data_IF_700933759387
#
_entry.id   IF_700933759387
#
_cell.length_a   1.000
_cell.length_b   1.000
_cell.length_c   1.000
_cell.angle_alpha   90.00
_cell.angle_beta   90.00
_cell.angle_gamma   90.00
#
_symmetry.space_group_name_H-M   'P 1'
#
loop_
_entity.id
_entity.type
_entity.pdbx_description
1 polymer ?
#
# COMPACT_ATOMS: atom_id res chain seq x y z
N UNK A 1 -15.77 13.82 18.43
CA UNK A 1 -15.50 14.04 17.26
C UNK A 1 -14.66 12.74 16.11
N UNK A 2 -13.31 13.16 16.09
CA UNK A 2 -12.75 12.31 15.39
C UNK A 2 -13.34 10.92 15.03
N UNK A 3 -13.91 9.84 16.06
CA UNK A 3 -14.50 8.40 15.65
C UNK A 3 -15.41 8.28 15.14
N UNK A 4 -16.44 9.55 15.39
CA UNK A 4 -17.78 9.67 14.95
C UNK A 4 -18.05 9.37 13.71
N UNK A 5 -17.47 10.09 12.79
CA UNK A 5 -17.61 9.93 11.46
C UNK A 5 -17.51 8.46 11.27
N UNK A 6 -16.06 7.69 11.22
CA UNK A 6 -15.84 6.21 11.08
C UNK A 6 -16.97 5.38 12.02
N UNK A 7 -17.13 5.39 12.91
CA UNK A 7 -18.59 5.08 13.52
C UNK A 7 -19.90 4.74 12.88
N UNK A 8 -20.17 6.20 12.13
CA UNK A 8 -21.34 6.16 12.15
C UNK A 8 -21.52 5.51 10.32
N UNK A 9 -20.02 5.35 10.07
CA UNK A 9 -20.63 4.76 8.27
C UNK A 9 -19.63 3.17 8.95
N UNK A 10 -19.17 2.89 9.84
CA UNK A 10 -18.51 1.57 10.16
C UNK A 10 -19.09 0.12 8.98
N UNK A 11 -20.53 0.18 8.66
CA UNK A 11 -20.93 -0.73 8.02
C UNK A 11 -19.93 -0.85 6.31
N UNK A 12 -19.92 0.23 5.81
CA UNK A 12 -19.62 0.69 4.39
C UNK A 12 -18.06 0.69 4.69
N UNK A 13 -17.55 0.94 5.97
CA UNK A 13 -16.24 0.81 5.80
C UNK A 13 -15.89 -0.90 5.94
N UNK A 14 -16.34 -1.23 7.05
CA UNK A 14 -16.19 -3.04 6.93
C UNK A 14 -16.32 -3.32 5.51
N UNK A 15 -17.33 -3.02 4.58
CA UNK A 15 -17.80 -3.82 3.36
C UNK A 15 -17.11 -3.86 2.57
N UNK A 16 -16.43 -2.55 2.30
CA UNK A 16 -15.34 -1.63 1.31
C UNK A 16 -14.13 -2.97 1.58
N UNK A 17 -13.66 -2.40 2.87
CA UNK A 17 -12.45 -3.12 3.36
C UNK A 17 -12.44 -4.89 3.44
N UNK A 18 -13.33 -5.45 3.31
CA UNK A 18 -13.48 -6.50 3.48
C UNK A 18 -13.41 -6.77 1.61
N UNK A 19 -14.15 -6.06 0.57
CA UNK A 19 -13.52 -6.15 -0.86
C UNK A 19 -12.19 -6.15 -0.49
N UNK A 20 -11.49 -5.16 -0.52
CA UNK A 20 -10.24 -5.00 -0.76
C UNK A 20 -9.11 -6.28 0.11
N UNK A 21 -9.47 -6.38 1.53
CA UNK A 21 -8.99 -7.72 1.85
C UNK A 21 -9.12 -9.05 1.09
N UNK A 22 -10.28 -9.16 0.47
CA UNK A 22 -10.21 -10.74 -0.04
C UNK A 22 -9.48 -10.24 -1.73
N UNK A 23 -9.64 -8.60 -2.45
CA UNK A 23 -9.45 -8.66 -3.70
C UNK A 23 -7.61 -9.03 -3.40
N UNK A 24 -6.96 -8.63 -2.08
CA UNK A 24 -5.42 -8.57 -1.65
C UNK A 24 -5.12 -9.81 -2.10
N UNK A 25 -5.87 -10.42 -0.70
CA UNK A 25 -5.61 -12.20 -0.56
C UNK A 25 -5.50 -12.98 -2.09
N UNK A 26 -6.98 -12.43 -2.68
CA UNK A 26 -6.75 -13.49 -4.11
C UNK A 26 -5.48 -13.27 -4.75
N UNK A 27 -5.25 -11.60 -5.03
CA UNK A 27 -4.34 -11.49 -5.97
C UNK A 27 -2.56 -11.76 -5.64
N UNK A 28 -2.45 -12.03 -4.30
CA UNK A 28 -1.47 -12.49 -3.73
C UNK A 28 -1.45 -14.27 -4.16
N UNK A 29 -2.22 -14.54 -4.00
CA UNK A 29 -2.70 -15.94 -3.91
C UNK A 29 -2.05 -16.14 -5.36
N UNK A 30 -2.51 -16.11 -6.33
CA UNK A 30 -2.20 -15.82 -7.89
C UNK A 30 -0.95 -15.57 -8.05
N UNK A 31 -0.14 -14.53 -7.16
CA UNK A 31 1.18 -14.41 -7.44
C UNK A 31 1.81 -15.52 -7.32
N UNK A 32 1.54 -15.83 -6.04
CA UNK A 32 2.26 -17.29 -5.75
C UNK A 32 2.04 -18.46 -6.17
N UNK A 33 1.20 -18.65 -6.63
CA UNK A 33 0.81 -19.74 -7.43
C UNK A 33 1.50 -19.59 -8.99
N UNK A 34 2.08 -18.66 -9.49
CA UNK A 34 2.65 -18.27 -11.09
C UNK A 34 3.71 -18.32 -10.88
N UNK A 35 4.59 -17.79 -9.20
CA UNK A 35 6.23 -17.68 -9.00
C UNK A 35 6.37 -19.25 -8.32
N UNK A 36 5.79 -20.04 -7.62
CA UNK A 36 5.96 -21.64 -7.54
C UNK A 36 5.90 -22.30 -9.04
N UNK A 37 5.16 -21.90 -10.13
CA UNK A 37 5.65 -22.53 -11.23
C UNK A 37 6.68 -22.58 -11.95
N UNK A 38 7.13 -21.07 -11.95
CA UNK A 38 8.02 -20.47 -12.72
C UNK A 38 9.27 -21.14 -12.22
N UNK A 39 9.65 -21.16 -10.93
CA UNK A 39 10.29 -21.80 -9.93
C UNK A 39 10.43 -23.08 -10.14
N UNK A 40 9.81 -24.24 -10.37
CA UNK A 40 9.60 -25.44 -10.39
C UNK A 40 10.19 -25.57 -12.10
N UNK A 41 9.76 -25.30 -12.68
CA UNK A 41 9.88 -24.62 -14.30
C UNK A 41 11.98 -24.46 -14.77
N UNK A 42 12.24 -23.64 -13.41
CA UNK A 42 13.68 -23.09 -13.55
C UNK A 42 14.47 -24.37 -13.24
N UNK A 43 14.08 -25.03 -12.08
CA UNK A 43 14.72 -26.16 -11.16
C UNK A 43 14.88 -27.28 -12.38
N UNK A 44 13.25 -27.57 -13.34
CA UNK A 44 13.12 -28.29 -13.99
C UNK A 44 14.43 -28.43 -15.43
N UNK A 45 14.47 -27.27 -15.10
CA UNK A 45 15.39 -26.78 -16.73
C UNK A 45 15.12 -27.05 -17.59
N UNK A 46 13.82 -26.56 -17.76
CA UNK A 46 12.58 -26.34 -18.83
C UNK A 46 12.81 -25.13 -19.55
N UNK A 47 13.10 -24.25 -18.78
CA UNK A 47 13.24 -23.18 -19.24
C UNK A 47 14.61 -22.02 -18.90
N UNK A 48 15.37 -21.49 -19.57
CA UNK A 48 16.63 -20.44 -19.62
C UNK A 48 16.32 -19.56 -18.36
N UNK A 49 16.98 -19.28 -18.09
CA UNK A 49 17.03 -18.46 -16.52
C UNK A 49 16.60 -16.78 -16.74
N UNK A 50 16.74 -16.52 -18.04
CA UNK A 50 16.18 -15.31 -18.75
C UNK A 50 14.84 -14.98 -19.02
N UNK A 51 14.51 -16.69 -19.07
CA UNK A 51 12.91 -16.39 -19.42
C UNK A 51 12.27 -16.47 -17.80
N UNK A 52 13.14 -17.19 -17.15
CA UNK A 52 12.26 -17.45 -15.88
C UNK A 52 12.01 -15.98 -15.19
N UNK A 53 13.04 -14.84 -15.40
CA UNK A 53 13.03 -13.34 -15.00
C UNK A 53 12.67 -12.64 -15.56
N UNK A 54 11.98 -12.59 -16.40
CA UNK A 54 11.09 -11.96 -17.22
C UNK A 54 10.06 -12.42 -16.76
N UNK A 55 9.15 -13.52 -16.57
CA UNK A 55 8.28 -14.38 -15.95
C UNK A 55 7.56 -13.46 -14.46
N UNK A 56 9.42 -13.89 -14.10
CA UNK A 56 8.66 -13.05 -12.46
C UNK A 56 8.59 -11.82 -12.64
N UNK A 57 9.11 -10.98 -13.27
CA UNK A 57 9.23 -9.32 -13.75
C UNK A 57 8.08 -8.97 -13.91
N UNK A 58 6.89 -9.89 -15.55
CA UNK A 58 5.83 -9.51 -15.86
C UNK A 58 4.86 -10.16 -14.75
N UNK A 59 5.13 -11.16 -13.88
CA UNK A 59 4.14 -11.29 -12.31
C UNK A 59 4.01 -10.31 -11.85
N UNK A 60 5.41 -9.70 -11.18
CA UNK A 60 4.95 -8.93 -10.28
C UNK A 60 4.32 -7.28 -10.96
N UNK A 61 4.56 -6.87 -12.33
CA UNK A 61 3.54 -5.87 -12.95
C UNK A 61 2.41 -5.91 -12.75
N UNK A 62 1.54 -7.52 -12.93
CA UNK A 62 0.90 -7.87 -13.13
C UNK A 62 -0.25 -7.18 -11.85
N UNK A 63 0.85 -8.19 -10.23
CA UNK A 63 0.36 -8.27 -9.27
C UNK A 63 0.18 -6.76 -8.72
N UNK A 64 1.43 -5.90 -8.97
CA UNK A 64 1.34 -4.41 -9.20
C UNK A 64 0.70 -3.48 -9.18
N UNK A 65 0.17 -4.16 -10.17
CA UNK A 65 -1.16 -3.23 -11.01
C UNK A 65 -2.48 -3.93 -10.56
N UNK A 66 -3.00 -4.87 -10.12
CA UNK A 66 -4.15 -5.02 -9.56
C UNK A 66 -4.05 -4.69 -8.17
N UNK A 67 -3.11 -4.62 -7.34
CA UNK A 67 -3.58 -3.89 -5.96
C UNK A 67 -3.38 -2.65 -5.82
N UNK A 68 -2.65 -2.07 -7.03
CA UNK A 68 -3.04 -0.87 -7.67
C UNK A 68 -3.91 -0.27 -7.95
N UNK A 69 -5.00 -1.11 -8.77
CA UNK A 69 -6.24 -1.09 -9.62
C UNK A 69 -7.22 -1.05 -7.60
N UNK A 70 -6.99 -2.09 -7.12
CA UNK A 70 -8.00 -2.25 -5.92
C UNK A 70 -7.78 -0.62 -4.83
N UNK A 71 -6.56 -0.50 -5.27
CA UNK A 71 -6.41 0.24 -4.17
C UNK A 71 -7.12 1.53 -4.59
N UNK A 72 -6.71 2.07 -5.36
CA UNK A 72 -7.06 3.59 -6.16
C UNK A 72 -8.91 3.23 -5.81
N UNK A 73 -9.58 2.35 -6.49
CA UNK A 73 -10.81 2.25 -5.76
C UNK A 73 -11.39 2.16 -4.73
N UNK A 74 -10.73 0.96 -3.74
CA UNK A 74 -11.49 1.00 -2.89
C UNK A 74 -10.98 2.58 -1.73
N UNK A 75 -10.12 2.69 -1.94
CA UNK A 75 -9.76 4.18 -1.24
C UNK A 75 -10.41 5.34 -1.18
N UNK A 76 -10.65 5.18 -2.79
CA UNK A 76 -11.28 6.65 -3.51
C UNK A 76 -13.80 6.21 -2.77
N UNK A 77 -13.29 4.97 -2.43
CA UNK A 77 -15.08 5.14 -2.23
C UNK A 77 -14.90 5.51 -0.53
N UNK A 78 -13.89 4.67 0.18
CA UNK A 78 -13.60 5.21 1.17
C UNK A 78 -13.60 7.23 1.91
N UNK A 79 -12.48 7.21 0.72
CA UNK A 79 -12.19 8.79 1.07
C UNK A 79 -13.78 9.46 0.76
N UNK A 80 -14.51 9.42 -0.32
CA UNK A 80 -15.57 9.92 -0.64
C UNK A 80 -17.07 9.68 0.14
N UNK A 81 -17.10 8.56 1.10
CA UNK A 81 -17.88 8.40 2.34
C UNK A 81 -17.27 9.33 3.48
N UNK A 82 -16.21 9.19 3.72
CA UNK A 82 -16.03 10.16 4.98
C UNK A 82 -15.77 11.34 5.19
N UNK A 83 -15.62 12.42 3.64
CA UNK A 83 -15.13 13.12 3.42
C UNK A 83 -16.11 14.09 2.78
N UNK A 84 -17.20 13.42 2.38
CA UNK A 84 -18.53 13.94 1.66
C UNK A 84 -19.09 15.27 2.70
N UNK A 85 -19.36 15.89 2.05
CA UNK A 85 -19.48 16.46 0.07
C UNK A 85 -18.05 17.20 -0.85
N UNK A 86 -17.41 17.42 0.12
CA UNK A 86 -15.96 17.97 0.05
C UNK A 86 -15.07 16.99 -1.06
N UNK A 87 -15.02 16.16 -0.88
CA UNK A 87 -14.45 14.68 -1.72
C UNK A 87 -15.60 14.11 -2.45
N UNK A 88 -15.40 14.62 -3.93
CA UNK A 88 -16.64 13.97 -4.98
C UNK A 88 -15.68 12.79 -5.75
N UNK A 89 -14.80 11.65 -5.66
CA UNK A 89 -14.72 11.01 -6.82
C UNK A 89 -16.02 9.48 -6.32
N UNK A 90 -16.40 9.68 -7.09
CA UNK A 90 -17.98 9.07 -7.23
C UNK A 90 -18.08 7.90 -7.68
N UNK A 91 -17.28 7.13 -8.79
CA UNK A 91 -16.98 6.75 -9.77
C UNK A 91 -16.02 5.82 -9.83
N UNK A 92 -15.84 4.67 -9.75
CA UNK A 92 -14.97 3.32 -10.09
C UNK A 92 -14.09 4.10 -10.90
N UNK A 93 -14.32 4.35 -12.55
CA UNK A 93 -13.35 4.68 -13.60
C UNK A 93 -12.69 6.04 -13.53
N UNK A 94 -13.57 7.10 -12.39
CA UNK A 94 -12.93 8.19 -12.26
C UNK A 94 -11.85 8.04 -11.50
N UNK A 95 -11.92 7.22 -10.54
CA UNK A 95 -10.88 6.89 -9.49
C UNK A 95 -9.74 6.18 -9.94
N UNK A 96 -9.63 4.76 -11.11
CA UNK A 96 -8.59 4.33 -11.93
C UNK A 96 -8.04 5.81 -12.27
N UNK A 97 -8.62 6.20 -13.15
CA UNK A 97 -8.06 7.23 -13.78
C UNK A 97 -6.86 7.85 -13.33
N UNK A 98 -7.62 8.21 -11.94
CA UNK A 98 -7.05 9.46 -11.22
C UNK A 98 -5.82 8.34 -10.04
N UNK A 99 -5.86 8.00 -9.85
CA UNK A 99 -5.32 7.01 -8.64
C UNK A 99 -4.52 5.87 -8.89
N UNK A 100 -5.03 5.18 -10.10
CA UNK A 100 -4.13 4.11 -10.53
C UNK A 100 -3.00 4.12 -10.55
N UNK A 101 -1.75 5.15 -11.37
CA UNK A 101 -0.93 5.21 -11.84
C UNK A 101 -0.05 5.35 -10.23
N UNK A 102 -0.62 6.49 -9.22
CA UNK A 102 0.05 6.63 -8.34
C UNK A 102 0.21 5.46 -7.19
N UNK A 103 -0.43 4.55 -7.07
CA UNK A 103 -0.60 3.84 -6.39
C UNK A 103 -0.03 2.43 -7.34
N UNK A 104 0.14 1.83 -8.54
CA UNK A 104 1.10 1.37 -9.12
C UNK A 104 2.64 1.57 -8.98
N UNK A 105 2.58 2.76 -9.12
CA UNK A 105 4.31 3.55 -9.10
C UNK A 105 4.92 3.19 -7.77
N UNK A 106 3.51 3.09 -6.37
CA UNK A 106 3.83 3.40 -5.44
C UNK A 106 4.97 1.65 -4.87
N UNK A 107 3.70 0.54 -5.44
CA UNK A 107 3.82 -0.34 -5.13
C UNK A 107 5.04 -1.11 -6.22
N UNK A 108 4.74 -0.83 -7.60
CA UNK A 108 5.86 -1.15 -8.18
C UNK A 108 7.81 -0.81 -7.73
N UNK A 109 7.82 0.12 -7.18
CA UNK A 109 8.55 0.80 -6.67
C UNK A 109 9.59 -0.05 -5.28
N UNK A 110 8.43 -0.39 -4.42
CA UNK A 110 8.69 -1.55 -3.14
C UNK A 110 9.02 -2.85 -3.84
N UNK A 111 8.48 -3.35 -4.63
CA UNK A 111 8.55 -4.50 -5.22
C UNK A 111 9.54 -4.78 -5.58
N UNK A 112 9.97 -3.19 -6.41
CA UNK A 112 11.56 -3.93 -7.00
C UNK A 112 12.31 -3.14 -6.12
N UNK A 113 12.47 -2.99 -4.71
CA UNK A 113 13.44 -2.63 -4.29
C UNK A 113 13.64 -4.12 -3.27
N UNK A 114 12.43 -4.63 -2.76
CA UNK A 114 12.40 -6.34 -2.22
C UNK A 114 13.04 -6.92 -3.40
N UNK A 115 12.95 -6.70 -4.10
CA UNK A 115 13.47 -7.81 -4.80
C UNK A 115 14.97 -7.90 -5.61
N UNK A 116 15.48 -6.34 -5.47
CA UNK A 116 17.39 -6.20 -5.56
C UNK A 116 17.81 -6.46 -4.03
N UNK A 117 17.08 -6.68 -3.28
CA UNK A 117 17.83 -6.93 -1.84
C UNK A 117 17.54 -8.67 -1.94
N UNK A 118 16.90 -9.08 -2.52
CA UNK A 118 17.01 -10.55 -2.42
C UNK A 118 17.85 -10.77 -3.31
N UNK A 119 18.01 -10.46 -4.50
CA UNK A 119 18.73 -11.05 -5.51
C UNK A 119 20.23 -10.48 -5.23
N UNK A 120 20.34 -9.68 -4.60
CA UNK A 120 21.69 -9.39 -4.31
C UNK A 120 22.28 -9.69 -3.04
N UNK A 121 21.28 -10.54 -2.08
CA UNK A 121 21.43 -11.79 -1.09
C UNK A 121 22.26 -13.16 -1.63
N UNK A 122 21.78 -13.52 -3.06
CA UNK A 122 21.77 -14.47 -3.72
C UNK A 122 23.36 -14.43 -4.50
N UNK A 123 23.39 -13.31 -4.97
CA UNK A 123 25.20 -13.17 -5.58
C UNK A 123 25.91 -12.59 -4.59
N UNK A 124 25.56 -13.21 -3.22
CA UNK A 124 26.70 -12.98 -1.94
C UNK A 124 26.92 -11.53 -1.44
N UNK A 125 26.55 -10.75 -2.14
CA UNK A 125 26.61 -9.28 -1.62
C UNK A 125 25.69 -8.69 -0.43
N UNK A 126 26.30 -9.10 0.49
CA UNK A 126 25.79 -9.09 1.79
C UNK A 126 25.39 -7.54 2.14
N UNK A 127 26.15 -6.42 1.85
CA UNK A 127 26.24 -5.14 2.69
C UNK A 127 25.01 -4.02 1.94
N UNK A 128 25.17 -4.78 0.16
CA UNK A 128 23.71 -3.95 -0.71
C UNK A 128 23.01 -5.23 -0.42
N UNK A 129 22.05 -6.29 -0.34
CA UNK A 129 21.61 -6.70 0.31
C UNK A 129 21.06 -5.97 1.39
N UNK A 130 21.73 -5.94 2.64
CA UNK A 130 21.11 -5.40 3.78
C UNK A 130 20.58 -3.85 3.77
N UNK A 131 21.53 -3.15 3.00
CA UNK A 131 20.93 -1.84 2.60
C UNK A 131 19.66 -1.08 1.88
N UNK A 132 19.42 -2.28 0.87
CA UNK A 132 18.10 -2.52 0.44
C UNK A 132 17.27 -2.78 0.80
N UNK A 133 17.22 -3.99 1.74
CA UNK A 133 16.30 -4.86 2.81
C UNK A 133 16.12 -3.49 3.56
N UNK A 134 16.99 -2.84 4.09
CA UNK A 134 16.87 -1.14 5.45
C UNK A 134 15.48 -0.79 4.34
N UNK A 135 16.05 -0.31 3.25
CA UNK A 135 15.39 1.15 2.58
C UNK A 135 13.87 0.22 2.07
N UNK A 136 13.53 -0.90 1.76
CA UNK A 136 12.51 -1.47 1.34
C UNK A 136 11.28 -1.60 3.16
N UNK A 137 12.23 -1.61 3.92
CA UNK A 137 11.46 -1.13 5.36
C UNK A 137 11.08 -0.72 5.45
N UNK A 138 11.55 0.94 5.60
CA UNK A 138 11.41 2.23 5.33
C UNK A 138 10.53 2.89 4.45
N UNK A 139 10.11 1.99 3.45
CA UNK A 139 9.44 2.64 2.42
C UNK A 139 8.30 1.81 3.23
N UNK A 140 8.04 0.29 3.30
CA UNK A 140 7.06 -0.01 3.99
C UNK A 140 6.53 0.59 4.50
N UNK A 141 6.99 1.26 5.44
CA UNK A 141 6.73 1.86 6.92
C UNK A 141 5.93 3.60 6.37
N UNK A 142 6.74 4.08 5.67
CA UNK A 142 5.73 5.33 5.37
C UNK A 142 5.34 5.58 3.69
N UNK A 143 4.99 4.42 2.90
CA UNK A 143 4.34 4.74 1.69
C UNK A 143 2.90 4.80 2.10
N UNK A 144 2.26 4.23 2.71
CA UNK A 144 1.01 4.45 2.88
C UNK A 144 0.39 5.74 3.38
N UNK A 145 0.65 6.22 4.71
CA UNK A 145 0.75 7.55 4.98
C UNK A 145 0.71 8.34 4.04
N UNK A 146 2.17 8.33 3.38
CA UNK A 146 2.70 9.37 2.17
C UNK A 146 1.37 9.48 0.62
N UNK A 147 0.73 8.20 0.27
CA UNK A 147 0.61 7.80 -0.67
C UNK A 147 -1.22 8.04 -0.24
N UNK A 148 -1.40 8.02 0.70
CA UNK A 148 -2.57 8.53 1.25
C UNK A 148 -3.17 10.06 1.19
N UNK A 149 -1.62 10.72 1.68
CA UNK A 149 -2.05 12.20 1.81
C UNK A 149 -2.10 13.05 0.64
N UNK A 150 -0.79 12.17 -0.53
CA UNK A 150 -0.83 12.63 -1.63
C UNK A 150 -2.08 12.49 -2.43
N UNK A 151 -3.16 10.99 -2.35
CA UNK A 151 -4.60 10.56 -2.62
C UNK A 151 -5.57 12.29 -2.36
N UNK A 152 -5.30 12.07 -1.10
CA UNK A 152 -6.31 13.33 -0.21
C UNK A 152 -6.11 14.84 -1.31
N UNK A 153 -4.73 15.25 -0.94
CA UNK A 153 -4.15 16.73 -2.09
C UNK A 153 -4.80 16.51 -3.29
N UNK A 154 -5.01 15.27 -4.21
CA UNK A 154 -5.82 15.48 -5.31
C UNK A 154 -4.81 15.84 -6.30
N UNK A 155 -5.08 15.99 -7.69
CA UNK A 155 -4.18 17.48 -8.65
C UNK A 155 -3.94 18.31 -8.30
N UNK A 156 -3.80 19.43 -7.30
CA UNK A 156 -3.88 20.27 -6.98
C UNK A 156 -2.48 20.32 -6.21
N UNK A 157 -2.13 19.06 -5.77
CA UNK A 157 -0.39 18.86 -5.26
C UNK A 157 0.35 19.35 -6.37
N UNK A 158 0.14 18.88 -7.53
CA UNK A 158 1.27 18.83 -9.16
C UNK A 158 1.30 20.79 -9.19
N UNK A 159 0.13 21.38 -9.39
CA UNK A 159 0.07 22.74 -9.51
C UNK A 159 0.83 23.39 -8.77
N UNK A 160 0.60 23.41 -7.50
CA UNK A 160 1.73 24.29 -6.19
C UNK A 160 2.78 23.73 -6.08
N UNK A 161 4.07 24.40 -6.33
CA UNK A 161 5.36 24.07 -6.24
C UNK A 161 6.07 23.49 -5.02
N UNK A 162 4.77 23.34 -4.08
CA UNK A 162 5.39 22.57 -2.82
C UNK A 162 4.77 21.16 -2.66
N UNK A 163 5.33 19.99 -3.42
CA UNK A 163 5.09 18.84 -3.08
C UNK A 163 5.15 18.21 -1.84
N UNK A 164 5.94 19.06 -0.96
CA UNK A 164 5.67 18.93 0.91
C UNK A 164 4.61 19.06 1.29
N UNK A 165 3.36 20.30 0.45
CA UNK A 165 2.96 20.28 1.11
C UNK A 165 1.57 19.48 1.76
N UNK A 166 1.76 18.36 1.11
CA UNK A 166 0.87 17.43 0.76
C UNK A 166 0.84 16.38 2.32
N UNK A 167 2.16 16.56 2.83
CA UNK A 167 2.53 15.81 3.71
C UNK A 167 2.42 16.77 5.07
N UNK A 168 2.22 18.00 5.18
CA UNK A 168 1.93 18.60 5.98
C UNK A 168 1.09 18.22 7.57
N UNK A 169 0.00 17.22 7.28
CA UNK A 169 -0.88 16.33 7.95
C UNK A 169 0.12 16.04 8.88
N UNK A 170 0.71 15.14 8.37
CA UNK A 170 1.86 14.10 9.24
C UNK A 170 2.66 14.65 9.96
N UNK A 171 3.02 15.67 9.30
CA UNK A 171 4.60 16.65 9.86
C UNK A 171 4.07 17.60 11.13
N UNK A 172 2.99 17.78 11.25
CA UNK A 172 2.59 19.18 11.68
C UNK A 172 1.56 18.31 13.32
N UNK A 173 0.82 17.33 13.01
CA UNK A 173 0.53 16.54 13.85
C UNK A 173 1.04 14.80 14.49
N UNK A 174 2.22 15.20 14.48
CA UNK A 174 2.72 13.82 15.16
C UNK A 174 2.47 13.34 16.36
N UNK A 175 1.76 13.92 17.58
CA UNK A 175 1.47 13.46 18.47
C UNK A 175 -0.07 12.62 18.50
N UNK A 176 -0.97 12.72 16.99
CA UNK A 176 -1.78 12.34 16.72
C UNK A 176 -1.35 11.05 15.82
N UNK A 177 -0.22 11.41 15.12
CA UNK A 177 0.00 10.15 14.04
C UNK A 177 0.49 9.12 14.50
N UNK A 178 1.21 9.24 15.89
CA UNK A 178 2.13 7.69 16.95
C UNK A 178 1.30 6.75 17.03
N UNK A 179 -0.12 6.95 17.15
CA UNK A 179 -0.86 5.29 17.55
C UNK A 179 -0.75 4.72 15.66
N UNK A 180 -0.56 5.62 14.83
CA UNK A 180 -0.92 4.72 13.33
C UNK A 180 0.60 3.93 13.06
N UNK A 181 1.88 5.07 13.72
CA UNK A 181 3.16 4.83 13.38
C UNK A 181 3.39 3.75 13.76
N UNK A 182 2.72 3.24 15.13
CA UNK A 182 3.25 1.87 16.62
C UNK A 182 2.31 0.71 15.38
N UNK A 183 1.20 1.00 14.92
CA UNK A 183 0.34 -0.06 14.12
C UNK A 183 0.89 -0.40 13.03
N UNK A 184 1.89 0.67 12.05
CA UNK A 184 2.10 -0.32 11.26
C UNK A 184 4.02 -0.60 11.47
N UNK A 185 4.35 -0.11 12.44
CA UNK A 185 5.33 -0.65 12.83
C UNK A 185 5.49 -2.53 13.70
N UNK A 186 4.56 -2.60 14.19
CA UNK A 186 3.89 -3.54 14.82
C UNK A 186 3.55 -4.37 13.63
N UNK A 187 2.58 -4.03 12.69
CA UNK A 187 2.37 -4.86 11.55
C UNK A 187 3.65 -5.60 10.86
N UNK A 188 4.89 -4.49 9.94
CA UNK A 188 5.99 -4.87 9.75
C UNK A 188 6.60 -6.19 10.68
N UNK A 189 7.12 -5.50 11.75
CA UNK A 189 7.86 -6.95 12.50
C UNK A 189 6.80 -7.84 12.50
N UNK A 190 5.66 -8.00 12.98
CA UNK A 190 5.06 -9.76 12.85
C UNK A 190 5.06 -9.86 11.21
N UNK A 191 4.87 -8.89 10.15
CA UNK A 191 5.36 -9.91 9.19
C UNK A 191 6.21 -10.58 8.66
N UNK A 192 7.28 -9.46 9.06
CA UNK A 192 9.10 -10.07 8.92
C UNK A 192 9.19 -11.27 10.03
N UNK A 193 8.73 -11.51 10.83
CA UNK A 193 8.61 -12.37 12.04
C UNK A 193 8.17 -13.97 11.12
N UNK A 194 6.66 -13.42 11.07
CA UNK A 194 6.05 -14.45 10.20
C UNK A 194 6.52 -15.06 9.05
N UNK A 195 7.25 -14.37 8.09
CA UNK A 195 7.14 -14.82 6.68
C UNK A 195 8.93 -15.25 6.47
N UNK A 196 9.20 -15.49 8.37
CA UNK A 196 11.01 -16.18 8.23
C UNK A 196 10.75 -17.37 8.79
N UNK A 197 9.39 -17.45 8.71
CA UNK A 197 9.50 -19.18 9.33
C UNK A 197 9.65 -19.96 8.82
N UNK A 198 10.12 -21.38 8.73
CA UNK A 198 10.89 -22.44 8.02
C UNK A 198 9.46 -22.64 7.28
N UNK A 199 8.63 -22.97 7.46
CA UNK A 199 7.67 -23.52 7.05
C UNK A 199 6.88 -22.71 5.57
N UNK A 200 7.53 -21.27 5.33
CA UNK A 200 7.48 -20.05 4.34
C UNK A 200 8.69 -20.72 3.38
N UNK A 201 9.70 -21.28 4.06
CA UNK A 201 10.94 -21.92 2.77
C UNK A 201 10.44 -22.73 1.91
N UNK A 202 9.21 -23.55 1.89
CA UNK A 202 8.89 -24.78 1.17
C UNK A 202 7.82 -23.71 -0.24
N UNK A 203 8.39 -24.27 -1.34
CA UNK A 203 7.24 -23.25 -2.51
C UNK A 203 6.60 -24.55 -3.00
N UNK A 204 5.52 -24.45 -2.05
CA UNK A 204 3.97 -25.33 -2.56
C UNK A 204 2.81 -25.07 -2.03
N UNK A 205 2.14 -25.61 -2.83
CA UNK A 205 0.48 -25.10 -2.82
C UNK A 205 -0.22 -24.12 -1.91
N UNK A 206 0.32 -25.14 -0.20
CA UNK A 206 -0.24 -25.34 1.35
C UNK A 206 0.48 -23.94 1.42
N UNK A 207 1.64 -23.57 1.43
CA UNK A 207 2.62 -22.71 1.55
C UNK A 207 1.76 -21.05 1.22
N UNK A 208 1.58 -21.11 -0.44
CA UNK A 208 1.27 -20.03 -0.79
C UNK A 208 -0.50 -19.94 -0.83
N UNK A 209 -1.05 -20.82 -0.31
CA UNK A 209 -2.89 -20.41 0.44
C UNK A 209 -2.21 -20.29 1.73
N UNK A 210 -1.46 -20.55 2.63
CA UNK A 210 -1.12 -19.91 3.82
C UNK A 210 -0.25 -18.30 3.87
N UNK A 211 0.17 -18.00 3.31
CA UNK A 211 0.45 -16.93 2.82
C UNK A 211 -0.47 -15.90 2.64
N UNK A 212 -1.37 -16.43 1.48
CA UNK A 212 -2.53 -15.43 0.90
C UNK A 212 -3.98 -15.38 2.46
N UNK A 213 -3.29 -16.36 3.49
CA UNK A 213 -4.53 -16.11 4.42
C UNK A 213 -3.66 -15.34 5.41
N UNK A 214 -2.49 -15.55 5.33
CA UNK A 214 -1.68 -14.29 6.76
C UNK A 214 -1.73 -13.03 6.13
N UNK A 215 -1.95 -12.74 4.55
CA UNK A 215 -2.03 -11.42 4.08
C UNK A 215 -3.26 -10.59 4.88
N UNK A 216 -4.56 -11.47 5.07
CA UNK A 216 -5.35 -10.42 5.54
C UNK A 216 -5.23 -10.19 6.93
N UNK A 217 -4.91 -10.24 8.00
CA UNK A 217 -4.77 -9.44 8.97
C UNK A 217 -4.08 -7.83 8.63
N UNK A 218 -2.36 -8.31 7.35
CA UNK A 218 -1.41 -7.30 7.03
C UNK A 218 -2.41 -6.09 6.50
N UNK A 219 -3.44 -6.37 5.36
CA UNK A 219 -4.06 -5.93 4.70
C UNK A 219 -5.63 -5.35 5.27
N UNK A 220 -5.69 -5.75 6.35
CA UNK A 220 -6.76 -5.11 7.36
C UNK A 220 -6.17 -3.67 7.79
N UNK A 221 -5.16 -3.80 8.33
CA UNK A 221 -4.69 -2.37 8.63
C UNK A 221 -4.46 -1.61 8.02
N UNK A 222 -4.26 -1.73 6.57
CA UNK A 222 -4.16 -0.94 5.11
C UNK A 222 -5.72 0.15 5.46
N UNK A 223 -6.68 -0.38 5.68
CA UNK A 223 -8.39 -0.12 5.90
C UNK A 223 -7.56 1.02 7.11
N UNK A 224 -7.43 0.39 8.42
CA UNK A 224 -6.93 1.40 9.80
C UNK A 224 -6.48 2.72 9.37
N UNK A 225 -4.91 2.37 8.94
CA UNK A 225 -4.07 3.64 8.36
C UNK A 225 -4.63 4.40 7.26
N UNK A 226 -5.97 3.60 6.22
CA UNK A 226 -6.36 4.39 5.79
C UNK A 226 -7.04 5.57 6.03
N UNK A 227 -8.08 4.99 7.24
CA UNK A 227 -8.80 6.10 7.81
C UNK A 227 -8.31 6.63 9.02
N UNK A 228 -7.53 6.75 9.51
CA UNK A 228 -6.84 7.45 10.43
C UNK A 228 -6.20 8.31 9.09
N UNK A 229 -5.25 8.23 8.50
CA UNK A 229 -4.65 9.45 8.06
C UNK A 229 -5.96 10.01 6.98
N UNK A 230 -7.01 10.01 6.53
CA UNK A 230 -7.62 10.69 6.08
C UNK A 230 -8.12 11.57 6.93
N UNK A 231 -8.75 10.99 8.51
CA UNK A 231 -9.23 11.77 8.94
C UNK A 231 -7.72 13.50 9.56
N UNK A 232 -6.68 12.84 9.95
CA UNK A 232 -5.66 13.78 9.83
C UNK A 232 -5.76 14.69 8.74
N UNK A 233 -5.71 14.51 7.61
CA UNK A 233 -5.72 15.61 6.35
C UNK A 233 -7.08 16.32 6.59
N UNK A 234 -8.50 15.62 6.92
CA UNK A 234 -9.32 16.31 7.09
C UNK A 234 -9.58 17.41 8.11
N UNK A 235 -8.85 17.40 9.48
CA UNK A 235 -8.51 17.86 10.80
C UNK A 235 -7.21 19.02 10.58
N UNK A 236 -6.32 18.45 9.46
CA UNK A 236 -5.57 19.40 9.16
C UNK A 236 -6.35 20.78 8.44
N UNK A 237 -7.22 20.20 7.51
CA UNK A 237 -7.83 21.64 6.65
C UNK A 237 -8.96 22.20 7.07
N UNK A 238 -9.48 21.16 7.96
CA UNK A 238 -10.27 22.03 9.23
C UNK A 238 -10.27 23.19 10.37
N UNK A 239 -8.87 22.86 10.68
CA UNK A 239 -8.43 23.37 12.13
C UNK A 239 -7.56 24.92 11.42
N UNK A 240 -7.52 24.87 9.70
CA UNK A 240 -7.21 26.38 9.63
C UNK A 240 -5.10 26.25 9.94
N UNK A 241 -4.87 25.57 10.30
CA UNK A 241 -3.44 25.13 10.16
C UNK A 241 -2.86 25.27 8.99
N UNK A 242 -3.46 26.15 7.96
CA UNK A 242 -3.35 26.11 6.43
C UNK A 242 -3.06 27.75 6.49
N UNK A 243 -2.60 28.08 7.35
CA UNK A 243 -2.63 29.81 6.95
C UNK A 243 -2.63 30.89 5.97
N UNK A 244 -2.36 30.43 4.86
CA UNK A 244 -2.74 30.52 3.46
C UNK A 244 -3.68 30.76 2.34
N UNK A 245 -5.22 30.01 3.35
CA UNK A 245 -6.00 30.12 2.31
C UNK A 245 -7.22 31.43 3.23
N UNK A 246 -6.74 32.59 3.21
CA UNK A 246 -7.94 33.44 3.80
C UNK A 246 -8.81 32.79 2.13
N UNK A 247 -9.96 32.74 2.56
CA UNK A 247 -11.36 32.02 1.99
C UNK A 247 -12.10 33.40 1.65
N UNK A 248 -11.21 34.40 1.95
CA UNK A 248 -12.06 36.05 1.78
C UNK A 248 -11.90 35.96 0.11
N UNK A 249 -11.23 36.02 -0.29
CA UNK A 249 -11.02 36.09 -2.34
C UNK A 249 -11.84 35.27 -3.07
N UNK A 250 -13.59 36.51 -2.79
CA UNK A 250 -14.03 35.57 -3.59
C UNK A 250 -15.17 36.75 -4.05
#
# INVERSE_FOLDING_TARGET
MRWERILSHRIFIIKVGAIYVLAHAVLIFFNEIVSNYVNQWREDSIIPASISSLLFAINDILLCAGIGAVQAVCFARLGAKLDAPIWRCREDIEALKRFFLLWFAVNIAIVTITNLAGTFGEYGYSDLSNFFALISIFASFVYMPLTICWMHSGEKALEEEEIFRAFRPLTRQLGESVGMWLIIGISILASLYIFSLEIFAQENLNTALLKSILIVPFSAVDIVVFCWVWNLCIEYRNSGLDDEYDLDEF
#
